data_IF_948815473952
#
_entry.id   IF_948815473952
#
_cell.length_a   1.000
_cell.length_b   1.000
_cell.length_c   1.000
_cell.angle_alpha   90.00
_cell.angle_beta   90.00
_cell.angle_gamma   90.00
#
_symmetry.space_group_name_H-M   'P 1'
#
loop_
_entity.id
_entity.type
_entity.pdbx_description
1 polymer ?
#
# COMPACT_ATOMS: atom_id res chain seq x y z
N UNK A 1 -6.76 -12.88 5.93
CA UNK A 1 -5.24 -11.92 6.10
C UNK A 1 -4.96 -10.56 5.20
N UNK A 2 -4.99 -9.34 6.07
CA UNK A 2 -4.42 -8.35 5.67
C UNK A 2 -3.41 -8.17 4.49
N UNK A 3 -3.58 -7.65 3.62
CA UNK A 3 -2.76 -6.95 2.47
C UNK A 3 -2.57 -5.58 2.89
N UNK A 4 -0.98 -5.37 3.19
CA UNK A 4 -0.20 -4.68 3.15
C UNK A 4 0.01 -3.92 2.03
N UNK A 5 -0.16 -3.06 1.35
CA UNK A 5 -0.35 -2.47 0.19
C UNK A 5 0.99 -1.31 -0.38
N UNK A 6 1.93 -0.95 -0.91
CA UNK A 6 2.35 -0.09 -1.42
C UNK A 6 2.90 -0.29 -3.22
N UNK A 7 2.92 1.09 -4.05
CA UNK A 7 3.40 1.01 -5.21
C UNK A 7 5.21 1.81 -5.30
N UNK A 8 5.65 1.13 -6.48
CA UNK A 8 6.70 1.61 -6.55
C UNK A 8 6.93 1.92 -7.76
N UNK A 9 6.54 3.00 -8.38
CA UNK A 9 6.58 3.18 -9.49
C UNK A 9 7.79 4.22 -10.39
N UNK A 10 7.97 4.45 -11.78
CA UNK A 10 8.90 4.85 -12.02
C UNK A 10 10.72 5.08 -10.98
N UNK A 11 10.99 6.31 -11.08
CA UNK A 11 12.64 6.27 -10.87
C UNK A 11 12.70 7.28 -9.47
N UNK A 12 11.64 7.67 -8.82
CA UNK A 12 11.28 8.88 -7.79
C UNK A 12 11.70 8.27 -6.74
N UNK A 13 11.45 7.03 -6.91
CA UNK A 13 11.98 6.16 -4.77
C UNK A 13 12.82 5.09 -5.64
N UNK A 14 13.99 4.91 -4.89
CA UNK A 14 14.96 3.89 -5.14
C UNK A 14 14.08 3.05 -4.09
N UNK A 15 14.72 1.27 -4.07
CA UNK A 15 14.12 -0.12 -3.73
C UNK A 15 14.31 0.34 -2.06
N UNK A 16 15.51 1.17 -1.58
CA UNK A 16 15.65 1.28 -0.49
C UNK A 16 14.04 1.73 0.64
N UNK A 17 13.27 2.59 -0.17
CA UNK A 17 12.02 3.28 -0.01
C UNK A 17 10.92 1.72 0.54
N UNK A 18 11.00 0.88 0.04
CA UNK A 18 9.82 0.11 -0.27
C UNK A 18 10.40 -1.09 0.95
N UNK A 19 12.17 -1.15 0.82
CA UNK A 19 12.67 -1.83 2.56
C UNK A 19 12.23 -1.45 3.33
N UNK A 20 12.34 0.02 3.50
CA UNK A 20 12.21 1.05 4.77
C UNK A 20 10.24 0.94 5.28
N UNK A 21 10.20 0.48 4.40
CA UNK A 21 8.38 0.70 4.68
C UNK A 21 8.23 -0.93 5.25
N UNK A 22 8.28 -1.67 4.17
CA UNK A 22 8.02 -2.83 4.86
C UNK A 22 8.95 -2.96 6.03
N UNK A 23 10.09 -2.88 6.56
CA UNK A 23 10.59 -2.67 8.00
C UNK A 23 10.00 -2.10 8.86
N UNK A 24 9.64 -0.91 8.52
CA UNK A 24 8.31 -0.13 9.74
C UNK A 24 7.12 -0.84 9.91
N UNK A 25 6.77 -1.58 8.58
CA UNK A 25 5.56 -2.10 8.96
C UNK A 25 5.80 -3.26 9.50
N UNK A 26 6.35 -4.34 9.68
CA UNK A 26 6.83 -5.34 10.21
C UNK A 26 7.45 -5.06 11.83
N UNK A 27 7.83 -4.13 12.03
CA UNK A 27 8.16 -3.99 13.34
C UNK A 27 6.74 -3.26 14.04
N UNK A 28 5.89 -2.03 13.40
CA UNK A 28 4.81 -1.84 14.07
C UNK A 28 3.37 -2.47 13.76
N UNK A 29 3.26 -3.44 12.93
CA UNK A 29 1.76 -4.20 12.55
C UNK A 29 1.96 -5.45 13.31
N UNK A 30 1.30 -5.60 14.03
CA UNK A 30 0.68 -7.26 14.64
C UNK A 30 -0.24 -7.93 14.26
N UNK A 31 -1.31 -7.23 13.59
CA UNK A 31 -1.94 -7.67 12.56
C UNK A 31 -1.70 -8.89 11.79
N UNK A 32 -1.77 -10.57 11.61
CA UNK A 32 -1.61 -11.32 10.07
C UNK A 32 -1.46 -10.43 9.19
N UNK A 33 -0.17 -10.15 8.37
CA UNK A 33 -0.50 -9.88 6.71
C UNK A 33 0.07 -10.20 6.29
N UNK A 34 0.22 -9.71 5.08
CA UNK A 34 1.11 -9.83 4.23
C UNK A 34 1.36 -8.33 3.26
N UNK A 35 2.79 -8.27 3.12
CA UNK A 35 3.43 -7.25 2.62
C UNK A 35 3.55 -7.05 0.84
N UNK A 36 2.39 -6.31 0.01
CA UNK A 36 2.45 -6.57 -1.55
C UNK A 36 2.98 -5.25 -2.12
N UNK A 37 4.05 -5.32 -2.65
CA UNK A 37 4.66 -3.93 -3.36
C UNK A 37 4.18 -3.89 -4.88
N UNK A 38 3.38 -2.76 -5.62
CA UNK A 38 3.58 -3.06 -7.08
C UNK A 38 4.31 -2.39 -7.98
N UNK A 39 4.69 -2.45 -8.63
CA UNK A 39 6.03 -2.31 -9.38
C UNK A 39 6.16 -2.52 -11.01
N UNK A 40 6.65 -1.07 -11.79
CA UNK A 40 7.29 -1.47 -13.06
C UNK A 40 8.72 -1.80 -13.10
N UNK A 41 9.10 -1.85 -11.96
CA UNK A 41 10.74 -2.24 -11.81
C UNK A 41 10.64 -3.65 -11.10
N UNK A 42 10.27 -5.12 -12.06
CA UNK A 42 11.19 -6.52 -11.47
C UNK A 42 12.06 -7.03 -10.94
N UNK A 43 13.17 -6.16 -11.08
CA UNK A 43 14.36 -6.02 -10.29
C UNK A 43 14.06 -6.07 -9.07
N UNK A 44 13.05 -5.13 -8.49
CA UNK A 44 12.73 -4.85 -7.19
C UNK A 44 12.92 -6.44 -6.04
N UNK A 45 12.48 -6.88 -6.51
CA UNK A 45 12.63 -8.56 -6.28
C UNK A 45 13.89 -9.04 -5.91
N UNK A 46 14.69 -8.76 -6.26
CA UNK A 46 16.06 -9.38 -6.19
C UNK A 46 16.43 -8.43 -4.95
N UNK A 47 16.13 -7.12 -4.66
CA UNK A 47 16.90 -6.03 -3.84
C UNK A 47 16.05 -6.20 -2.82
N UNK A 48 14.69 -6.33 -2.66
CA UNK A 48 13.74 -6.13 -1.31
C UNK A 48 13.33 -7.35 -0.52
N UNK A 49 13.81 -7.15 0.47
CA UNK A 49 13.49 -8.77 1.47
C UNK A 49 13.13 -8.58 2.36
N UNK A 50 12.38 -10.03 2.67
CA UNK A 50 11.43 -9.98 3.91
C UNK A 50 10.67 -11.55 3.58
N UNK A 51 9.87 -12.13 4.66
CA UNK A 51 9.70 -13.05 5.34
C UNK A 51 7.85 -13.69 4.31
N UNK A 52 7.30 -12.19 4.32
CA UNK A 52 6.00 -12.37 4.21
C UNK A 52 5.81 -11.23 2.74
N UNK A 53 7.02 -10.80 2.13
CA UNK A 53 6.76 -9.94 1.19
C UNK A 53 6.65 -10.67 -0.30
N UNK A 54 5.82 -9.80 -0.99
CA UNK A 54 5.41 -10.10 -2.67
C UNK A 54 5.51 -8.86 -3.48
N UNK A 55 6.33 -9.37 -4.57
CA UNK A 55 6.55 -8.25 -5.75
C UNK A 55 5.82 -8.50 -6.85
N UNK A 56 5.00 -7.83 -6.96
CA UNK A 56 4.03 -7.75 -8.49
C UNK A 56 4.02 -6.78 -9.44
N UNK A 57 4.05 -7.01 -10.89
CA UNK A 57 3.58 -6.28 -11.74
C UNK A 57 2.93 -5.09 -11.50
N UNK A 58 2.61 -3.84 -11.40
CA UNK A 58 2.01 -2.73 -11.72
C UNK A 58 1.13 -2.68 -12.89
N UNK A 59 -0.44 -3.24 -12.52
CA UNK A 59 -1.48 -3.02 -13.87
C UNK A 59 -1.31 -1.48 -14.13
N UNK A 60 -1.65 -1.00 -15.55
CA UNK A 60 -1.60 0.01 -16.28
C UNK A 60 -0.63 0.83 -16.28
N UNK A 61 0.83 0.03 -15.36
CA UNK A 61 2.27 1.07 -15.71
C UNK A 61 2.27 1.85 -16.31
N UNK A 62 1.82 1.69 -17.78
CA UNK A 62 2.20 2.28 -18.80
C UNK A 62 0.78 3.19 -19.42
N UNK A 63 0.22 3.26 -18.65
CA UNK A 63 -1.12 4.42 -18.74
C UNK A 63 -1.35 5.30 -17.81
N UNK A 64 -0.83 5.30 -16.64
CA UNK A 64 -0.99 5.92 -15.34
C UNK A 64 0.63 6.79 -14.92
N UNK A 65 0.78 7.70 -14.55
CA UNK A 65 2.01 8.33 -14.01
C UNK A 65 1.95 8.60 -12.70
N UNK A 66 2.67 8.50 -11.88
CA UNK A 66 3.09 9.11 -10.39
C UNK A 66 2.11 8.46 -9.42
N UNK A 67 1.42 9.36 -9.13
CA UNK A 67 0.49 8.39 -7.86
C UNK A 67 -0.08 8.28 -8.52
N UNK A 68 -0.55 8.12 -9.53
CA UNK A 68 -2.64 7.59 -10.30
C UNK A 68 -1.94 6.46 -10.14
N UNK A 69 -0.94 5.86 -10.45
CA UNK A 69 -0.54 4.58 -10.29
C UNK A 69 -1.20 3.62 -9.04
N UNK A 70 -1.77 4.10 -8.07
CA UNK A 70 -2.39 3.65 -6.92
C UNK A 70 -4.09 3.37 -7.01
N UNK A 71 -4.40 4.05 -8.10
CA UNK A 71 -6.00 3.44 -8.72
C UNK A 71 -5.65 2.19 -9.03
N UNK A 72 -4.85 1.82 -10.00
CA UNK A 72 -4.71 0.36 -10.13
C UNK A 72 -4.96 -0.71 -9.03
N UNK A 73 -4.79 -0.10 -7.95
CA UNK A 73 -5.18 -1.38 -7.29
C UNK A 73 -6.70 -1.51 -6.75
N UNK A 74 -7.28 -0.97 -7.15
CA UNK A 74 -9.06 -0.84 -6.97
C UNK A 74 -9.14 -2.03 -8.44
N UNK A 75 -8.55 -1.99 -9.34
CA UNK A 75 -8.74 -3.02 -10.09
C UNK A 75 -8.38 -4.48 -10.25
N UNK A 76 -9.74 -4.96 -11.10
CA UNK A 76 -9.57 -7.10 -11.06
C UNK A 76 -8.08 -7.35 -10.98
N UNK A 77 -7.33 -6.58 -12.09
CA UNK A 77 -5.46 -7.06 -12.19
C UNK A 77 -4.92 -6.87 -11.30
N UNK A 78 -5.11 -5.97 -10.47
CA UNK A 78 -4.14 -6.15 -8.95
C UNK A 78 -4.50 -7.54 -8.57
N UNK A 79 -5.75 -8.51 -8.36
CA UNK A 79 -5.54 -9.43 -7.79
C UNK A 79 -5.38 -9.56 -6.35
N UNK A 80 -6.51 -8.41 -6.11
CA UNK A 80 -6.34 -8.26 -4.54
C UNK A 80 -7.63 -9.05 -4.26
N UNK A 81 -7.35 -9.84 -2.69
CA UNK A 81 -9.35 -9.89 -2.14
C UNK A 81 -9.32 -9.84 -0.54
N UNK A 82 -9.97 -9.07 -0.11
CA UNK A 82 -9.98 -8.99 0.98
C UNK A 82 -9.40 -7.81 1.90
N UNK A 83 -9.25 -7.17 3.29
CA UNK A 83 -8.73 -6.30 3.69
C UNK A 83 -7.45 -5.72 3.19
N UNK A 84 -7.54 -4.15 2.79
CA UNK A 84 -6.01 -3.82 2.55
C UNK A 84 -5.88 -2.51 3.44
N UNK A 85 -4.52 -2.09 3.61
CA UNK A 85 -3.77 -0.78 3.93
C UNK A 85 -2.59 -0.70 3.27
N UNK A 86 -3.26 0.69 2.32
CA UNK A 86 -2.31 1.36 1.18
C UNK A 86 -1.39 2.12 2.23
N UNK A 87 -0.38 2.29 2.33
CA UNK A 87 0.38 3.40 2.58
C UNK A 87 1.61 3.75 1.48
N UNK A 88 2.00 5.22 1.06
CA UNK A 88 2.65 6.12 0.35
C UNK A 88 3.92 5.28 0.57
N UNK A 89 5.15 5.38 -0.44
CA UNK A 89 6.70 5.10 0.23
C UNK A 89 7.48 6.12 1.01
N UNK A 90 7.33 7.17 1.39
CA UNK A 90 7.76 8.07 1.90
C UNK A 90 6.79 8.36 3.13
N UNK A 91 5.94 7.49 3.79
CA UNK A 91 5.54 7.35 5.03
C UNK A 91 6.36 7.53 6.14
N UNK A 92 6.61 7.69 7.20
CA UNK A 92 6.95 6.90 8.04
C UNK A 92 6.20 6.50 9.52
N UNK A 93 6.49 5.75 9.55
CA UNK A 93 5.41 4.77 10.81
C UNK A 93 6.63 4.71 12.10
N UNK A 94 5.87 5.51 13.31
CA UNK A 94 6.71 5.56 14.50
C UNK A 94 6.15 5.19 15.65
N UNK A 95 5.02 4.42 15.42
CA UNK A 95 4.80 3.92 16.70
C UNK A 95 3.36 2.27 15.68
N UNK A 96 2.66 1.65 17.00
CA UNK A 96 1.95 0.64 16.32
C UNK A 96 0.68 0.96 15.79
N UNK A 97 0.22 0.62 14.40
CA UNK A 97 -0.59 0.85 13.41
C UNK A 97 -1.54 0.12 13.10
N UNK A 98 -2.05 -0.61 14.34
CA UNK A 98 -2.98 -1.85 14.47
C UNK A 98 -4.12 -1.26 13.79
N UNK A 99 -4.83 0.11 14.65
CA UNK A 99 -5.40 0.60 14.41
C UNK A 99 -6.09 0.98 13.16
N UNK A 100 -5.45 1.20 12.18
CA UNK A 100 -5.63 1.27 10.74
C UNK A 100 -5.82 -0.29 9.95
N UNK A 101 -5.59 -0.68 10.73
CA UNK A 101 -5.59 -2.25 10.39
C UNK A 101 -7.21 -2.62 10.67
N UNK A 102 -7.62 -2.17 11.91
CA UNK A 102 -8.57 -2.81 12.03
C UNK A 102 -10.09 -2.09 12.20
N UNK A 103 -10.04 -0.46 11.73
CA UNK A 103 -10.66 0.20 11.25
C UNK A 103 -11.90 0.03 10.18
N UNK A 104 -12.94 0.53 10.75
CA UNK A 104 -14.43 0.16 10.28
C UNK A 104 -14.67 -1.58 9.92
N UNK A 105 -15.42 -1.74 8.94
CA UNK A 105 -16.02 -2.97 8.70
C UNK A 105 -15.82 -3.26 7.05
N UNK A 106 -16.10 -4.22 6.49
CA UNK A 106 -15.18 -4.65 5.14
C UNK A 106 -16.12 -4.14 4.22
N UNK A 107 -16.90 -3.41 4.37
CA UNK A 107 -17.57 -1.82 3.67
C UNK A 107 -16.82 -0.53 4.04
N UNK A 108 -16.08 -0.83 4.85
CA UNK A 108 -15.43 0.46 5.18
C UNK A 108 -14.12 1.04 3.72
N UNK A 109 -14.12 2.23 3.75
CA UNK A 109 -13.21 2.99 3.20
C UNK A 109 -12.65 3.76 3.99
N UNK A 110 -11.21 3.63 4.70
CA UNK A 110 -10.81 4.68 5.01
C UNK A 110 -10.06 5.53 4.09
N UNK A 111 -9.71 6.94 4.70
CA UNK A 111 -8.83 7.54 4.02
C UNK A 111 -8.47 9.06 5.23
N UNK A 112 -7.07 9.09 5.04
CA UNK A 112 -6.94 10.15 6.26
C UNK A 112 -7.31 11.86 5.73
N UNK A 113 -7.59 12.47 6.94
CA UNK A 113 -7.77 14.11 6.39
C UNK A 113 -6.82 14.60 6.62
N UNK A 114 -6.93 15.40 5.38
CA UNK A 114 -5.86 16.48 4.86
C UNK A 114 -5.08 17.28 6.06
N UNK A 115 -3.87 17.93 6.13
CA UNK A 115 -3.38 17.84 7.44
C UNK A 115 -3.27 19.45 7.67
N UNK A 116 -3.22 20.56 6.47
CA UNK A 116 -3.49 21.34 5.86
C UNK A 116 -5.04 22.39 6.49
N UNK A 117 -5.59 21.21 5.48
CA UNK A 117 -7.07 21.70 4.89
C UNK A 117 -8.10 20.27 5.62
N UNK A 118 -8.01 19.96 6.67
CA UNK A 118 -8.87 18.52 7.47
C UNK A 118 -10.44 19.23 6.89
N UNK A 119 -11.00 20.02 6.67
CA UNK A 119 -12.36 20.30 6.53
C UNK A 119 -12.32 20.11 4.85
N UNK A 120 -11.53 20.51 4.06
CA UNK A 120 -11.68 20.45 2.65
C UNK A 120 -11.10 19.39 1.91
N UNK A 121 -10.42 18.85 2.17
CA UNK A 121 -9.51 17.97 1.43
C UNK A 121 -9.20 16.26 2.08
N UNK A 122 -8.92 15.63 1.17
CA UNK A 122 -8.53 14.04 2.21
C UNK A 122 -6.76 14.05 1.45
N UNK A 123 -5.93 13.12 2.44
CA UNK A 123 -4.94 12.85 2.06
C UNK A 123 -4.87 11.60 1.68
N UNK A 124 -4.52 10.83 0.66
CA UNK A 124 -4.24 9.53 0.72
C UNK A 124 -3.21 8.83 0.81
N UNK A 125 -2.14 9.59 1.69
CA UNK A 125 -1.25 8.27 1.74
C UNK A 125 -1.09 7.09 2.63
N UNK A 126 -2.13 7.22 3.49
CA UNK A 126 -2.73 6.01 4.00
C UNK A 126 -4.70 5.53 3.32
N UNK A 127 -4.58 4.76 2.86
CA UNK A 127 -5.79 4.13 2.53
C UNK A 127 -6.04 2.49 3.32
N UNK A 128 -7.39 2.15 3.78
CA UNK A 128 -8.00 1.26 4.46
C UNK A 128 -9.40 0.61 3.87
N UNK A 129 -9.19 -0.08 2.85
CA UNK A 129 -10.62 -0.29 1.61
C UNK A 129 -10.73 -2.27 1.77
N UNK A 130 -11.74 -2.59 1.57
CA UNK A 130 -11.69 -3.71 1.02
C UNK A 130 -12.08 -4.43 0.04
N UNK A 131 -11.39 -5.04 -0.79
CA UNK A 131 -11.67 -5.25 -2.08
C UNK A 131 -12.39 -6.64 -2.75
N UNK A 132 -13.67 -6.58 -2.66
CA UNK A 132 -14.23 -7.84 -2.40
C UNK A 132 -14.03 -8.27 -4.05
N UNK A 133 -13.77 -7.74 -5.07
CA UNK A 133 -13.81 -8.08 -6.39
C UNK A 133 -13.04 -9.23 -6.88
N UNK A 134 -11.95 -9.45 -5.82
CA UNK A 134 -11.18 -10.44 -6.58
C UNK A 134 -12.49 -11.84 -6.50
N UNK A 135 -12.49 -12.76 -7.98
CA UNK A 135 -13.37 -14.05 -7.97
C UNK A 135 -12.56 -14.89 -7.15
#
# INVERSE_FOLDING_TARGET
MLNVLCVNWGLKFKPVYTQNLYNMVKRHLTVPHKFICYTNHIKLQKIVKGDNIEIRKLPFAEEYQGYWNKLSLFSPEAKLSGPCLYFDLDVVILDNIDCFATFGNNETFGVMRDFGQPQMYYNSSILRFNNSNAP
#
